data_IF_250110800651
#
_entry.id   IF_250110800651
#
_cell.length_a   1.000
_cell.length_b   1.000
_cell.length_c   1.000
_cell.angle_alpha   90.00
_cell.angle_beta   90.00
_cell.angle_gamma   90.00
#
_symmetry.space_group_name_H-M   'P 1'
#
loop_
_entity.id
_entity.type
_entity.pdbx_description
1 polymer ?
#
# COMPACT_ATOMS: atom_id res chain seq x y z
N UNK A 1 6.59 -1.16 -12.07
CA UNK A 1 8.11 -0.28 -11.78
C UNK A 1 8.87 -0.63 -12.63
N UNK A 2 9.32 -1.33 -13.79
CA UNK A 2 10.02 -1.39 -14.70
C UNK A 2 9.75 -0.20 -15.51
N UNK A 3 8.11 0.17 -16.18
CA UNK A 3 8.40 1.17 -16.74
C UNK A 3 8.26 2.32 -16.34
N UNK A 4 7.57 2.52 -15.05
CA UNK A 4 8.16 3.82 -14.49
C UNK A 4 9.73 4.23 -14.27
N UNK A 5 10.50 3.17 -13.99
CA UNK A 5 11.87 3.16 -14.61
C UNK A 5 12.50 3.69 -15.54
N UNK A 6 11.99 3.08 -16.35
CA UNK A 6 12.56 3.40 -17.62
C UNK A 6 12.20 4.98 -17.93
N UNK A 7 10.98 5.44 -17.75
CA UNK A 7 10.25 6.56 -17.95
C UNK A 7 11.09 7.84 -17.34
N UNK A 8 11.65 7.89 -16.06
CA UNK A 8 12.79 8.35 -14.84
C UNK A 8 13.09 8.60 -15.75
N UNK A 9 14.42 7.75 -15.70
CA UNK A 9 15.75 7.61 -16.64
C UNK A 9 16.03 8.25 -17.86
N UNK A 10 14.58 8.31 -18.55
CA UNK A 10 14.50 9.38 -20.21
C UNK A 10 14.54 10.17 -19.46
N UNK A 11 14.39 11.04 -18.64
CA UNK A 11 14.12 12.71 -18.26
C UNK A 11 15.46 13.04 -18.05
N UNK A 12 15.42 14.85 -18.71
CA UNK A 12 16.29 15.71 -18.45
C UNK A 12 17.27 15.88 -16.91
N UNK A 13 16.55 15.83 -16.30
CA UNK A 13 17.13 15.77 -14.40
C UNK A 13 18.57 14.76 -14.40
N UNK A 14 18.05 13.94 -14.55
CA UNK A 14 18.96 12.17 -14.85
C UNK A 14 19.87 12.13 -15.94
N UNK A 15 19.60 13.08 -17.29
CA UNK A 15 20.94 13.31 -18.18
C UNK A 15 21.83 14.56 -17.67
N UNK A 16 21.35 15.60 -16.87
CA UNK A 16 22.24 16.83 -16.05
C UNK A 16 22.89 15.88 -14.96
N UNK A 17 22.28 15.08 -14.48
CA UNK A 17 23.09 14.35 -13.41
C UNK A 17 23.92 13.65 -13.64
N UNK A 18 24.08 12.87 -15.46
CA UNK A 18 25.03 11.91 -15.81
C UNK A 18 26.37 12.97 -16.18
N UNK A 19 25.49 14.07 -17.13
CA UNK A 19 26.34 15.14 -17.51
C UNK A 19 27.68 15.62 -16.10
N UNK A 20 26.88 15.76 -14.78
CA UNK A 20 27.70 16.15 -13.74
C UNK A 20 28.95 14.79 -13.53
N UNK A 21 28.60 13.91 -13.78
CA UNK A 21 29.87 12.88 -13.72
C UNK A 21 29.29 12.19 -12.26
N UNK A 22 28.00 12.11 -12.03
CA UNK A 22 27.89 11.25 -10.85
C UNK A 22 27.46 9.70 -10.96
N UNK A 23 28.02 8.49 -10.53
CA UNK A 23 28.02 7.44 -10.70
C UNK A 23 26.50 6.61 -10.68
N UNK A 24 26.30 6.04 -11.99
CA UNK A 24 24.99 5.42 -12.26
C UNK A 24 24.57 4.82 -10.99
N UNK A 25 25.08 4.04 -10.18
CA UNK A 25 24.15 3.68 -8.83
C UNK A 25 23.62 5.02 -7.91
N UNK A 26 24.34 6.03 -7.85
CA UNK A 26 23.63 6.94 -7.19
C UNK A 26 22.70 7.42 -7.83
N UNK A 27 22.66 8.09 -9.11
CA UNK A 27 21.54 8.39 -10.35
C UNK A 27 20.61 7.47 -9.83
N UNK A 28 20.44 6.28 -9.93
CA UNK A 28 19.38 5.31 -9.53
C UNK A 28 18.86 4.99 -8.41
N UNK A 29 19.56 5.32 -7.36
CA UNK A 29 19.10 5.14 -6.29
C UNK A 29 18.30 6.28 -5.30
N UNK A 30 19.30 7.42 -5.49
CA UNK A 30 18.78 8.32 -5.30
C UNK A 30 17.75 9.67 -6.20
N UNK A 31 17.98 9.22 -7.12
CA UNK A 31 17.04 10.46 -8.00
C UNK A 31 15.69 9.13 -8.74
N UNK A 32 16.11 8.47 -9.27
CA UNK A 32 15.34 7.76 -10.69
C UNK A 32 13.92 6.65 -9.10
N UNK A 33 14.55 6.45 -8.43
CA UNK A 33 14.02 5.03 -8.23
C UNK A 33 13.03 5.90 -6.52
N UNK A 34 13.01 6.99 -5.81
CA UNK A 34 12.10 7.27 -5.32
C UNK A 34 11.38 7.98 -6.13
N UNK A 35 11.47 8.75 -7.63
CA UNK A 35 10.30 9.34 -8.48
C UNK A 35 9.39 8.23 -9.35
N UNK A 36 10.37 7.10 -9.28
CA UNK A 36 9.58 5.87 -9.83
C UNK A 36 8.53 5.05 -8.92
N UNK A 37 8.95 5.43 -7.70
CA UNK A 37 7.85 4.90 -6.54
C UNK A 37 6.80 5.27 -6.56
N UNK A 38 6.60 6.86 -6.52
CA UNK A 38 5.30 7.44 -6.38
C UNK A 38 4.33 6.57 -6.65
N UNK A 39 3.93 6.23 -7.79
CA UNK A 39 2.91 5.49 -7.97
C UNK A 39 2.63 3.98 -7.79
N UNK A 40 4.05 3.17 -7.65
CA UNK A 40 3.62 2.29 -6.68
C UNK A 40 3.27 2.25 -5.43
N UNK A 41 3.84 3.40 -4.91
CA UNK A 41 3.44 3.17 -3.32
C UNK A 41 1.39 3.55 -3.05
N UNK A 42 0.95 4.31 -4.00
CA UNK A 42 -0.41 4.19 -4.46
C UNK A 42 -1.38 2.96 -4.45
N UNK A 43 -0.49 2.19 -5.55
CA UNK A 43 -0.90 1.02 -6.17
C UNK A 43 -0.97 0.27 -4.65
N UNK A 44 0.16 0.42 -3.89
CA UNK A 44 0.75 -0.62 -2.87
C UNK A 44 -0.85 -0.44 -1.77
N UNK A 45 -0.75 1.13 -1.24
CA UNK A 45 -1.77 1.44 -0.45
C UNK A 45 -2.96 0.98 -1.25
N UNK A 46 -3.35 1.09 -1.78
CA UNK A 46 -4.67 0.49 -2.17
C UNK A 46 -5.09 -1.69 -2.33
N UNK A 47 -3.82 -1.99 -2.71
CA UNK A 47 -3.44 -3.18 -2.17
C UNK A 47 -3.42 -3.78 -0.83
N UNK A 48 -3.07 -3.19 0.11
CA UNK A 48 -3.39 -3.25 1.37
C UNK A 48 -4.89 -2.79 2.13
N UNK A 49 -5.71 -2.37 1.68
CA UNK A 49 -7.12 -2.07 1.56
C UNK A 49 -7.93 -3.06 0.97
N UNK A 50 -7.39 -3.87 -0.09
CA UNK A 50 -8.24 -4.78 -0.82
C UNK A 50 -7.35 -5.89 0.20
N UNK A 51 -6.33 -5.94 0.64
CA UNK A 51 -6.09 -7.35 1.50
C UNK A 51 -6.94 -6.97 3.14
N UNK A 52 -7.09 -5.96 3.69
CA UNK A 52 -7.44 -5.98 5.02
C UNK A 52 -9.19 -6.10 4.76
N UNK A 53 -9.55 -5.86 3.35
CA UNK A 53 -10.90 -6.19 2.92
C UNK A 53 -11.31 -8.13 2.89
N UNK A 54 -10.58 -8.69 1.79
CA UNK A 54 -10.27 -9.74 1.80
C UNK A 54 -10.13 -10.88 2.68
N UNK A 55 -9.30 -10.29 4.28
CA UNK A 55 -8.78 -10.91 5.01
C UNK A 55 -10.24 -11.19 6.01
N UNK A 56 -10.90 -9.90 6.11
CA UNK A 56 -12.21 -10.75 6.67
C UNK A 56 -13.65 -11.88 6.42
N UNK A 57 -13.38 -12.00 4.59
CA UNK A 57 -14.21 -12.95 3.99
C UNK A 57 -12.56 -14.29 4.51
N UNK A 58 -11.54 -14.40 4.46
CA UNK A 58 -10.99 -15.08 4.58
C UNK A 58 -11.44 -16.14 6.05
N UNK A 59 -11.48 -14.84 7.04
CA UNK A 59 -11.12 -15.17 8.70
C UNK A 59 -12.69 -15.92 9.14
N UNK A 60 -13.65 -14.96 8.44
CA UNK A 60 -15.13 -15.98 8.82
C UNK A 60 -15.37 -17.46 7.76
N UNK A 61 -14.52 -17.56 6.64
CA UNK A 61 -14.75 -18.63 5.99
C UNK A 61 -13.87 -19.51 6.63
N UNK A 62 -12.62 -19.33 6.95
CA UNK A 62 -11.37 -20.76 7.39
C UNK A 62 -11.97 -20.69 9.07
N UNK A 63 -12.48 -19.85 10.18
CA UNK A 63 -13.12 -19.78 11.37
C UNK A 63 -11.34 -19.61 11.98
N UNK A 64 -10.64 -18.70 11.62
CA UNK A 64 -9.23 -18.30 11.92
C UNK A 64 -9.50 -17.18 12.69
N UNK A 65 -9.33 -17.07 14.00
CA UNK A 65 -9.61 -16.01 15.30
C UNK A 65 -8.75 -14.90 14.70
N UNK A 66 -9.59 -13.54 14.05
CA UNK A 66 -8.70 -12.27 13.32
C UNK A 66 -9.99 -11.69 14.55
N UNK A 67 -9.94 -10.25 13.75
CA UNK A 67 -10.67 -9.20 14.27
C UNK A 67 -11.85 -8.72 13.50
N UNK A 68 -11.62 -9.25 11.85
CA UNK A 68 -12.95 -9.41 11.36
C UNK A 68 -13.79 -10.42 11.35
N UNK A 69 -13.28 -11.80 12.29
CA UNK A 69 -14.66 -12.60 12.98
C UNK A 69 -15.22 -12.00 14.43
N UNK A 70 -13.98 -11.00 15.02
CA UNK A 70 -14.74 -10.77 16.07
C UNK A 70 -16.46 -9.53 15.65
N UNK A 71 -15.60 -8.68 15.04
CA UNK A 71 -16.98 -7.71 14.25
C UNK A 71 -18.01 -8.84 13.77
N UNK A 72 -17.96 -9.66 13.26
CA UNK A 72 -18.72 -10.50 12.27
C UNK A 72 -20.53 -11.32 13.53
N UNK A 73 -19.70 -11.63 14.50
CA UNK A 73 -20.07 -11.94 15.61
C UNK A 73 -20.83 -10.68 16.46
N UNK A 74 -20.10 -10.02 16.36
CA UNK A 74 -20.64 -8.20 16.81
C UNK A 74 -22.17 -7.82 16.25
N UNK A 75 -21.90 -7.96 15.29
CA UNK A 75 -23.23 -7.50 14.46
C UNK A 75 -24.16 -8.66 14.70
N UNK A 76 -24.28 -9.91 14.44
CA UNK A 76 -25.28 -11.12 15.03
C UNK A 76 -25.33 -11.03 16.50
N UNK A 77 -24.68 -10.49 17.04
CA UNK A 77 -25.71 -10.45 18.75
C UNK A 77 -25.87 -8.80 19.16
N UNK A 78 -25.44 -7.54 17.58
CA UNK A 78 -26.81 -6.59 17.60
C UNK A 78 -25.72 -5.36 18.76
N UNK A 79 -24.46 -5.59 18.85
CA UNK A 79 -23.32 -4.88 19.71
C UNK A 79 -22.80 -3.77 19.30
N UNK A 80 -24.18 -2.50 18.40
CA UNK A 80 -23.69 -1.33 18.13
C UNK A 80 -22.48 -1.02 18.41
N UNK A 81 -21.81 -0.61 19.61
CA UNK A 81 -20.49 -0.04 20.12
C UNK A 81 -19.46 -0.50 19.47
N UNK A 82 -19.27 -2.03 20.10
CA UNK A 82 -18.01 -2.75 18.95
C UNK A 82 -18.04 -2.52 17.55
N UNK A 83 -19.24 -2.87 16.97
CA UNK A 83 -18.87 -2.44 15.09
C UNK A 83 -18.64 -1.26 15.41
N UNK A 84 -19.47 -0.17 15.73
CA UNK A 84 -18.86 1.39 15.62
C UNK A 84 -17.07 1.62 15.80
N UNK A 85 -16.95 0.56 17.07
CA UNK A 85 -14.91 0.96 17.23
C UNK A 85 -14.50 0.46 16.05
N UNK A 86 -15.02 -0.72 15.64
CA UNK A 86 -14.21 -1.45 14.55
C UNK A 86 -13.97 -0.42 12.97
N UNK A 87 -15.10 0.11 13.48
CA UNK A 87 -15.27 0.77 11.78
C UNK A 87 -14.35 1.83 11.90
N UNK A 88 -14.46 2.57 13.20
CA UNK A 88 -13.62 3.73 13.24
C UNK A 88 -11.52 3.64 13.44
N UNK A 89 -11.64 2.41 13.50
CA UNK A 89 -10.08 1.62 13.73
C UNK A 89 -10.15 1.52 12.07
N UNK A 90 -10.66 0.57 11.20
CA UNK A 90 -10.91 0.71 9.96
C UNK A 90 -10.42 1.74 9.25
N UNK A 91 -11.34 2.79 9.16
CA UNK A 91 -11.56 4.27 8.61
C UNK A 91 -10.50 4.44 8.93
N UNK A 92 -9.73 5.17 9.99
CA UNK A 92 -7.93 5.39 10.52
C UNK A 92 -6.84 4.94 9.72
N UNK A 93 -6.76 3.46 9.27
CA UNK A 93 -5.84 2.45 8.40
C UNK A 93 -5.84 3.02 7.05
#
# INVERSE_FOLDING_TARGET
>A
IRSAMLEQLSEDYIRTARASGLPGWYIVLCYALPNALIPSITVLGLALGDLLYGAVLTETVFAWPGMGAWVVTSIQALDFPAVMGFAVVVSFA
#
